data_IF_007604158314
#
_entry.id   IF_007604158314
#
_cell.length_a   1.000
_cell.length_b   1.000
_cell.length_c   1.000
_cell.angle_alpha   90.00
_cell.angle_beta   90.00
_cell.angle_gamma   90.00
#
_symmetry.space_group_name_H-M   'P 1'
#
loop_
_entity.id
_entity.type
_entity.pdbx_description
1 polymer ?
#
# COMPACT_ATOMS: atom_id res chain seq x y z
N UNK A 1 65.28 35.85 -0.75
CA UNK A 1 63.54 36.32 -1.37
C UNK A 1 62.69 35.67 -0.01
N UNK A 2 62.44 37.20 0.17
CA UNK A 2 61.39 37.01 1.76
C UNK A 2 60.36 37.25 1.36
N UNK A 3 59.60 35.99 0.98
CA UNK A 3 57.71 36.07 0.89
C UNK A 3 57.24 36.55 2.14
N UNK A 4 56.44 37.16 2.37
CA UNK A 4 55.25 37.58 3.37
C UNK A 4 54.09 37.58 2.55
N UNK A 5 53.75 36.28 2.42
CA UNK A 5 52.06 36.10 1.72
C UNK A 5 51.89 34.88 3.26
N UNK A 6 51.17 35.06 4.00
CA UNK A 6 50.14 33.39 4.59
C UNK A 6 49.56 32.58 3.07
N UNK A 7 50.05 31.96 2.63
CA UNK A 7 48.57 31.40 1.92
C UNK A 7 48.21 30.16 2.79
N UNK A 8 47.18 29.73 3.15
CA UNK A 8 46.69 28.18 3.59
C UNK A 8 47.25 26.79 2.45
N UNK A 9 48.19 26.38 2.29
CA UNK A 9 47.86 25.20 1.80
C UNK A 9 47.13 23.73 2.43
N UNK A 10 46.67 23.28 1.53
CA UNK A 10 45.93 22.07 1.92
C UNK A 10 46.92 21.00 1.96
N UNK A 11 46.46 19.48 2.70
CA UNK A 11 47.27 18.41 3.37
C UNK A 11 47.93 18.49 1.49
N UNK A 12 47.38 18.02 0.52
CA UNK A 12 47.18 17.99 -0.95
C UNK A 12 48.85 18.68 -1.46
N UNK A 13 48.46 19.56 -1.28
CA UNK A 13 49.00 20.60 -1.65
C UNK A 13 50.29 20.84 -1.07
N UNK A 14 50.65 20.45 0.19
CA UNK A 14 52.05 19.91 0.91
C UNK A 14 52.77 19.04 0.68
N UNK A 15 51.94 17.54 0.25
CA UNK A 15 52.26 16.57 -0.27
C UNK A 15 52.97 17.03 -1.18
N UNK A 16 52.41 17.55 -2.37
CA UNK A 16 52.96 17.90 -4.09
C UNK A 16 54.00 18.58 -3.70
N UNK A 17 54.23 19.58 -2.98
CA UNK A 17 55.25 20.44 -2.21
C UNK A 17 56.20 19.95 -2.45
N UNK A 18 56.60 18.73 -1.32
CA UNK A 18 57.19 18.20 -0.54
C UNK A 18 57.97 17.51 -1.87
N UNK A 19 57.09 16.45 -2.73
CA UNK A 19 57.29 15.73 -3.85
C UNK A 19 58.08 16.57 -5.08
N UNK A 20 57.63 17.78 -5.13
CA UNK A 20 58.19 18.24 -5.94
C UNK A 20 59.36 18.82 -6.05
N UNK A 21 59.88 19.18 -4.61
CA UNK A 21 61.06 19.48 -3.64
C UNK A 21 61.99 18.90 -4.09
N UNK A 22 61.44 17.23 -3.70
CA UNK A 22 62.66 16.10 -3.72
C UNK A 22 63.06 16.25 -5.25
N UNK A 23 62.41 16.53 -6.33
CA UNK A 23 63.29 16.26 -7.57
C UNK A 23 63.63 17.38 -8.14
N UNK A 24 63.64 18.26 -7.46
CA UNK A 24 64.45 19.59 -7.82
C UNK A 24 65.88 19.39 -6.93
N UNK A 25 65.32 18.61 -5.42
CA UNK A 25 66.91 18.80 -5.13
C UNK A 25 67.73 17.20 -5.39
N UNK A 26 67.26 16.67 -6.79
CA UNK A 26 67.78 15.42 -7.21
C UNK A 26 67.55 14.25 -6.34
N UNK A 27 66.50 14.18 -5.53
CA UNK A 27 66.61 13.19 -4.77
C UNK A 27 65.42 11.78 -5.05
N UNK A 28 64.75 12.48 -6.11
CA UNK A 28 63.66 11.32 -6.89
C UNK A 28 63.46 12.64 -8.46
N UNK A 29 63.39 11.09 -9.16
CA UNK A 29 63.09 11.39 -10.84
C UNK A 29 61.74 11.93 -11.20
N UNK A 30 61.47 12.26 -12.25
CA UNK A 30 60.66 13.52 -12.01
C UNK A 30 59.30 12.20 -12.30
N UNK A 31 59.69 10.96 -13.15
CA UNK A 31 58.81 9.59 -13.67
C UNK A 31 58.14 9.11 -12.01
N UNK A 32 59.47 8.80 -11.18
CA UNK A 32 58.60 8.73 -9.59
C UNK A 32 57.87 9.42 -9.15
N UNK A 33 58.29 10.98 -9.08
CA UNK A 33 57.33 12.24 -8.77
C UNK A 33 55.75 11.76 -9.05
N UNK A 34 55.81 11.60 -10.37
CA UNK A 34 54.55 11.59 -11.20
C UNK A 34 53.84 10.17 -10.53
N UNK A 35 54.33 9.30 -10.74
CA UNK A 35 53.90 8.07 -9.87
C UNK A 35 53.03 8.07 -8.42
N UNK A 36 54.26 8.96 -7.78
CA UNK A 36 53.55 8.47 -6.20
C UNK A 36 52.68 9.86 -6.24
N UNK A 37 52.61 10.85 -7.14
CA UNK A 37 51.47 11.86 -6.94
C UNK A 37 50.12 11.48 -7.80
N UNK A 38 49.94 10.40 -8.65
CA UNK A 38 48.82 9.90 -9.08
C UNK A 38 48.77 10.65 -10.38
N UNK A 39 50.15 11.33 -10.99
CA UNK A 39 49.44 12.32 -12.33
C UNK A 39 50.24 12.07 -13.29
N UNK A 40 50.15 12.64 -14.19
CA UNK A 40 51.16 12.20 -15.62
C UNK A 40 51.97 12.99 -15.42
N UNK A 41 53.26 12.50 -16.23
CA UNK A 41 54.24 13.00 -16.29
C UNK A 41 54.75 14.52 -17.23
N UNK A 42 53.82 14.77 -17.51
CA UNK A 42 53.62 15.82 -18.92
C UNK A 42 53.28 16.71 -17.68
N UNK A 43 52.02 16.48 -16.60
CA UNK A 43 51.61 16.94 -15.65
C UNK A 43 52.69 17.56 -14.56
N UNK A 44 53.26 16.44 -14.14
CA UNK A 44 54.33 16.54 -12.94
C UNK A 44 55.51 17.31 -13.34
N UNK A 45 56.08 17.66 -15.00
CA UNK A 45 56.74 18.46 -15.79
C UNK A 45 56.38 19.99 -15.54
N UNK A 46 55.11 20.42 -15.65
CA UNK A 46 54.06 21.28 -15.62
C UNK A 46 54.40 22.33 -14.30
N UNK A 47 54.17 21.02 -13.07
CA UNK A 47 54.02 21.31 -11.91
C UNK A 47 56.35 21.94 -11.42
N UNK A 48 56.56 20.98 -11.84
CA UNK A 48 58.33 21.56 -11.78
C UNK A 48 58.55 22.68 -12.47
N UNK A 49 58.38 22.67 -13.40
CA UNK A 49 58.19 24.03 -14.08
C UNK A 49 57.61 25.63 -13.52
N UNK A 50 56.71 25.19 -12.94
CA UNK A 50 56.07 25.97 -11.77
C UNK A 50 56.50 26.76 -10.34
N UNK A 51 57.02 25.52 -10.15
CA UNK A 51 57.77 25.57 -8.60
C UNK A 51 59.10 26.17 -8.99
N UNK A 52 59.91 26.17 -10.33
CA UNK A 52 61.22 26.64 -10.40
C UNK A 52 60.78 28.26 -11.01
N UNK A 53 59.91 28.69 -11.69
CA UNK A 53 59.29 29.84 -11.59
C UNK A 53 58.97 30.64 -10.27
N UNK A 54 57.96 30.48 -9.65
CA UNK A 54 57.13 30.82 -8.28
C UNK A 54 57.33 30.61 -7.19
N UNK A 55 58.84 28.93 -7.31
CA UNK A 55 58.69 28.77 -6.02
C UNK A 55 57.32 27.76 -5.44
N UNK A 56 57.30 27.50 -3.71
CA UNK A 56 56.40 27.08 -3.26
C UNK A 56 55.03 27.69 -3.60
N UNK A 57 54.67 28.91 -3.59
CA UNK A 57 53.66 29.63 -4.01
C UNK A 57 52.53 29.35 -5.36
N UNK A 58 53.62 28.87 -6.14
CA UNK A 58 53.38 28.38 -7.28
C UNK A 58 52.10 26.78 -7.06
N UNK A 59 52.62 26.44 -6.16
CA UNK A 59 51.79 25.03 -5.85
C UNK A 59 50.92 24.99 -5.56
N UNK A 60 50.21 26.34 -4.95
CA UNK A 60 48.79 26.34 -4.66
C UNK A 60 47.81 26.49 -5.94
N UNK A 61 46.03 25.75 -5.59
CA UNK A 61 45.34 26.15 -6.74
C UNK A 61 45.14 27.62 -6.99
N UNK A 62 45.19 27.56 -8.62
CA UNK A 62 45.09 28.87 -9.22
C UNK A 62 43.45 29.54 -8.79
N UNK A 63 42.52 28.30 -8.88
CA UNK A 63 41.17 28.89 -9.08
C UNK A 63 41.06 29.48 -7.35
N UNK A 64 41.71 28.92 -6.93
CA UNK A 64 41.35 29.89 -5.15
C UNK A 64 41.15 31.42 -5.06
N UNK A 65 40.12 31.75 -4.44
CA UNK A 65 39.67 32.85 -4.51
C UNK A 65 39.04 33.38 -6.06
N UNK A 66 39.44 32.64 -6.82
CA UNK A 66 38.21 33.02 -8.07
C UNK A 66 36.93 32.40 -8.22
N UNK A 67 36.07 33.01 -8.70
CA UNK A 67 34.80 32.89 -8.59
C UNK A 67 34.06 31.36 -9.24
N UNK A 68 32.90 31.00 -9.09
CA UNK A 68 33.07 29.43 -9.84
C UNK A 68 32.40 29.76 -11.52
N UNK A 69 32.84 29.27 -12.39
CA UNK A 69 31.87 29.52 -13.83
C UNK A 69 30.55 29.23 -13.71
N UNK A 70 30.37 28.61 -12.89
CA UNK A 70 28.86 28.65 -12.67
C UNK A 70 28.46 29.11 -11.16
N UNK A 71 28.91 30.10 -10.73
CA UNK A 71 28.32 31.21 -9.67
C UNK A 71 27.21 31.57 -10.36
N UNK A 72 26.34 31.93 -10.30
CA UNK A 72 24.95 32.73 -10.19
C UNK A 72 25.57 34.61 -10.58
N UNK A 73 24.71 35.21 -11.24
CA UNK A 73 25.18 36.77 -11.46
C UNK A 73 25.35 37.26 -10.07
N UNK A 74 25.92 38.00 -9.75
CA UNK A 74 25.75 39.11 -8.28
C UNK A 74 24.55 39.55 -8.11
N UNK A 75 23.60 39.66 -7.13
CA UNK A 75 22.63 39.98 -6.97
C UNK A 75 21.45 39.22 -7.13
N UNK A 76 21.32 38.33 -8.10
CA UNK A 76 20.51 37.23 -8.98
C UNK A 76 20.06 36.90 -7.48
N UNK A 77 20.96 36.10 -6.59
CA UNK A 77 20.33 35.24 -5.36
C UNK A 77 19.75 35.57 -4.49
N UNK A 78 19.91 36.86 -4.22
CA UNK A 78 19.41 38.11 -3.50
C UNK A 78 18.46 38.40 -3.90
N UNK A 79 17.86 38.49 -5.08
CA UNK A 79 16.60 38.84 -5.73
C UNK A 79 15.58 37.84 -5.97
N UNK A 80 16.24 36.31 -6.18
CA UNK A 80 15.20 35.30 -5.86
C UNK A 80 14.74 35.33 -4.43
N UNK A 81 15.17 35.22 -3.54
CA UNK A 81 15.32 35.18 -1.95
C UNK A 81 14.33 36.24 -1.19
N UNK A 82 14.48 37.55 -2.11
CA UNK A 82 13.79 38.72 -1.63
C UNK A 82 12.03 38.39 -2.15
N UNK A 83 11.74 37.74 -3.32
CA UNK A 83 10.40 37.22 -3.89
C UNK A 83 10.39 36.41 -3.19
N UNK A 84 10.79 35.04 -2.68
CA UNK A 84 10.47 34.37 -1.99
C UNK A 84 9.98 34.73 -0.42
N UNK A 85 10.56 35.84 0.25
CA UNK A 85 10.34 35.82 1.56
C UNK A 85 9.22 36.85 1.45
N UNK A 86 8.95 37.84 0.41
CA UNK A 86 7.58 38.47 0.38
C UNK A 86 6.78 37.70 0.29
N UNK A 87 6.47 36.78 -0.86
CA UNK A 87 5.18 36.09 -1.32
C UNK A 87 5.06 35.02 -0.93
N UNK A 88 6.12 33.90 -1.01
CA UNK A 88 6.52 32.85 -1.01
C UNK A 88 6.86 32.26 0.28
N UNK A 89 6.26 32.76 1.67
CA UNK A 89 6.94 31.83 2.79
C UNK A 89 6.42 30.98 3.33
N UNK A 90 5.31 30.18 2.89
CA UNK A 90 4.87 28.99 3.29
C UNK A 90 4.85 27.89 2.15
N UNK A 91 5.79 28.30 0.66
CA UNK A 91 5.82 27.58 -0.57
C UNK A 91 6.69 26.29 0.01
N UNK A 92 6.72 25.20 -0.90
CA UNK A 92 8.21 24.42 -1.12
C UNK A 92 8.82 25.16 -1.90
N UNK A 93 10.19 24.53 -1.93
CA UNK A 93 11.27 25.08 -2.75
C UNK A 93 11.30 24.50 -4.09
N UNK A 94 10.40 23.32 -4.39
CA UNK A 94 9.74 23.21 -6.01
C UNK A 94 8.97 24.17 -6.66
N UNK A 95 7.73 23.98 -5.35
CA UNK A 95 6.28 25.23 -6.18
C UNK A 95 6.61 26.66 -5.66
N UNK A 96 7.86 27.28 -5.48
CA UNK A 96 8.68 28.55 -5.01
C UNK A 96 9.87 28.59 -6.67
N UNK A 97 10.19 27.38 -6.89
CA UNK A 97 10.77 27.45 -8.32
C UNK A 97 10.07 27.35 -9.37
N UNK A 98 8.96 27.05 -9.64
CA UNK A 98 7.80 27.07 -9.96
C UNK A 98 7.21 28.49 -10.73
N UNK A 99 7.06 29.19 -9.42
CA UNK A 99 5.95 30.34 -9.36
C UNK A 99 7.31 31.72 -9.74
N UNK A 100 8.86 31.21 -9.40
CA UNK A 100 9.68 32.30 -9.70
C UNK A 100 9.62 32.32 -10.93
N UNK A 101 9.67 31.19 -11.63
CA UNK A 101 9.30 31.44 -13.46
C UNK A 101 8.65 31.59 -13.88
N UNK A 102 6.88 31.05 -13.48
CA UNK A 102 5.96 31.80 -13.75
C UNK A 102 5.72 33.40 -13.59
N UNK A 103 5.68 33.90 -12.50
CA UNK A 103 5.53 34.96 -12.25
C UNK A 103 6.28 36.36 -12.04
N UNK A 104 7.24 35.45 -12.03
CA UNK A 104 8.75 36.92 -12.10
C UNK A 104 9.83 36.15 -13.06
N UNK A 105 9.58 35.88 -14.08
CA UNK A 105 10.45 35.65 -15.04
C UNK A 105 12.57 34.88 -14.51
N UNK A 106 11.93 34.49 -13.15
CA UNK A 106 13.28 34.43 -12.43
C UNK A 106 13.10 32.53 -12.80
N UNK A 107 14.62 32.34 -13.64
CA UNK A 107 15.22 30.92 -14.10
C UNK A 107 15.63 30.59 -13.39
N UNK A 108 15.55 29.93 -12.46
CA UNK A 108 16.58 28.83 -11.17
C UNK A 108 16.12 27.47 -11.73
N UNK A 109 17.63 26.73 -11.52
CA UNK A 109 17.08 25.56 -10.81
C UNK A 109 16.42 24.81 -9.69
N UNK A 110 15.53 24.22 -9.41
CA UNK A 110 15.13 23.60 -8.09
C UNK A 110 15.65 23.30 -7.20
N UNK A 111 16.80 22.86 -7.08
CA UNK A 111 18.39 22.60 -6.63
C UNK A 111 18.48 24.05 -6.09
N UNK A 112 18.95 24.65 -6.95
CA UNK A 112 19.28 26.01 -6.71
C UNK A 112 18.22 27.08 -4.81
N UNK A 113 17.02 26.77 -5.95
CA UNK A 113 16.31 27.41 -5.01
C UNK A 113 16.08 26.73 -3.67
N UNK A 114 16.30 25.70 -3.47
CA UNK A 114 16.41 24.54 -2.35
C UNK A 114 17.54 24.87 -1.72
N UNK A 115 18.48 24.76 -1.91
CA UNK A 115 19.87 25.47 -1.52
C UNK A 115 19.73 26.93 -0.51
N UNK A 116 19.38 27.68 -1.30
CA UNK A 116 18.96 29.31 -0.98
C UNK A 116 18.04 29.50 -0.21
N UNK A 117 16.64 28.53 -0.30
CA UNK A 117 15.70 28.50 1.30
C UNK A 117 16.67 28.14 2.34
N UNK A 118 16.93 26.89 2.41
CA UNK A 118 17.54 26.36 3.24
C UNK A 118 18.86 27.12 4.14
N UNK A 119 19.65 27.84 3.29
CA UNK A 119 20.85 28.94 4.02
C UNK A 119 20.01 30.33 4.15
N UNK A 120 18.66 30.03 3.78
CA UNK A 120 17.92 31.60 4.50
C UNK A 120 16.96 31.28 5.51
N UNK A 121 17.07 30.10 5.90
CA UNK A 121 16.04 29.56 6.86
C UNK A 121 14.57 29.65 6.98
N UNK A 122 14.35 29.97 5.32
CA UNK A 122 12.95 29.59 5.00
C UNK A 122 12.57 28.07 4.31
N UNK A 123 13.35 27.20 4.55
CA UNK A 123 13.59 25.92 4.23
C UNK A 123 14.10 24.58 5.34
N UNK A 124 13.85 23.88 6.13
CA UNK A 124 14.03 22.71 7.22
C UNK A 124 14.31 21.94 5.90
N UNK A 125 15.36 21.20 6.08
CA UNK A 125 15.80 19.98 4.98
C UNK A 125 14.80 19.04 6.24
N UNK A 126 14.27 17.67 5.71
CA UNK A 126 13.76 16.90 6.46
C UNK A 126 14.59 16.38 7.44
N UNK A 127 16.01 16.04 7.17
CA UNK A 127 16.56 15.24 7.92
C UNK A 127 17.21 16.07 9.32
N UNK A 128 16.80 17.05 9.12
CA UNK A 128 17.19 18.67 10.56
C UNK A 128 16.18 19.06 10.88
N UNK A 129 14.97 18.44 10.72
CA UNK A 129 13.33 18.58 11.36
C UNK A 129 13.35 18.11 13.07
N UNK A 130 13.23 18.43 13.80
CA UNK A 130 13.18 17.83 14.81
C UNK A 130 12.24 16.71 15.05
N UNK A 131 12.58 15.56 15.84
CA UNK A 131 12.13 14.00 15.35
C UNK A 131 10.77 14.71 16.73
N UNK A 132 9.36 14.57 15.68
CA UNK A 132 8.51 14.54 16.82
C UNK A 132 8.75 13.49 18.17
N UNK A 133 8.81 13.57 19.26
CA UNK A 133 8.92 13.43 20.05
C UNK A 133 6.99 12.92 20.87
N UNK A 134 6.82 11.45 20.51
CA UNK A 134 5.76 11.26 21.02
C UNK A 134 5.90 10.62 22.38
N UNK A 135 4.92 10.81 23.53
CA UNK A 135 5.05 10.66 24.90
C UNK A 135 4.34 9.31 25.09
N UNK A 136 4.40 8.24 25.43
CA UNK A 136 4.20 7.25 25.75
C UNK A 136 2.36 7.44 26.17
N UNK A 137 1.24 7.03 25.75
CA UNK A 137 0.20 6.94 26.76
C UNK A 137 -0.21 6.66 27.77
N UNK A 138 -1.13 6.63 28.61
CA UNK A 138 -1.58 5.62 29.27
C UNK A 138 -2.03 4.75 29.28
N UNK A 139 -2.63 3.28 29.65
CA UNK A 139 -3.33 2.17 29.12
C UNK A 139 -4.98 2.94 29.59
N UNK A 140 -5.70 1.87 29.07
CA UNK A 140 -6.91 2.46 29.76
C UNK A 140 -7.29 1.51 31.18
N UNK A 141 -8.33 2.24 31.83
CA UNK A 141 -7.94 0.93 33.44
C UNK A 141 -8.76 0.06 33.12
N UNK A 142 -9.97 -0.40 32.17
CA UNK A 142 -10.96 -1.43 32.05
C UNK A 142 -10.75 -2.46 31.16
N UNK A 143 -11.06 -3.66 31.21
CA UNK A 143 -10.70 -4.47 30.17
C UNK A 143 -12.26 -3.53 29.34
N UNK A 144 -12.35 -3.93 27.78
CA UNK A 144 -12.82 -3.70 26.68
C UNK A 144 -13.42 -2.31 26.67
N UNK A 145 -12.66 -1.25 27.57
CA UNK A 145 -12.56 0.13 27.03
C UNK A 145 -12.24 0.42 25.62
N UNK A 146 -11.43 -0.20 25.03
CA UNK A 146 -10.38 0.45 24.00
C UNK A 146 -9.57 -1.04 23.22
N UNK A 147 -10.24 -1.09 22.19
CA UNK A 147 -9.16 -3.09 21.81
C UNK A 147 -9.03 -2.22 20.28
N UNK A 148 -7.64 -2.31 20.04
CA UNK A 148 -6.60 -1.85 18.93
C UNK A 148 -6.63 -2.84 18.11
N UNK A 149 -7.31 -2.81 16.63
CA UNK A 149 -7.33 -3.63 15.74
C UNK A 149 -6.59 -3.64 14.77
N UNK A 150 -5.86 -4.66 14.15
CA UNK A 150 -4.85 -4.32 13.33
C UNK A 150 -4.60 -5.58 12.76
N UNK A 151 -4.34 -5.71 11.14
CA UNK A 151 -3.29 -6.70 10.36
C UNK A 151 -1.63 -6.99 9.83
N UNK A 152 -1.77 -7.79 10.19
CA UNK A 152 -0.36 -8.28 10.25
C UNK A 152 0.00 -9.28 8.70
N UNK A 153 0.30 -8.87 7.98
CA UNK A 153 1.10 -9.59 6.73
C UNK A 153 2.68 -10.09 7.49
N UNK A 154 2.54 -11.47 7.19
CA UNK A 154 3.94 -12.13 7.58
C UNK A 154 3.41 -13.40 6.70
N UNK A 155 5.32 -14.27 6.89
CA UNK A 155 4.97 -15.21 6.19
C UNK A 155 5.21 -16.46 7.67
N UNK A 156 3.50 -16.75 8.50
CA UNK A 156 3.38 -17.09 9.33
C UNK A 156 3.68 -18.27 9.44
N UNK A 157 3.36 -19.27 8.24
CA UNK A 157 3.83 -21.00 7.63
C UNK A 157 5.43 -21.27 7.39
N UNK A 158 6.28 -19.93 7.42
CA UNK A 158 7.57 -19.92 6.69
C UNK A 158 7.43 -20.44 5.25
N UNK A 159 7.74 -21.82 4.76
CA UNK A 159 7.54 -22.17 3.68
C UNK A 159 7.19 -23.10 3.39
N UNK A 160 5.99 -23.59 4.24
CA UNK A 160 5.15 -24.67 4.58
C UNK A 160 3.77 -24.16 3.68
N UNK A 161 3.50 -22.84 3.35
CA UNK A 161 2.12 -22.02 2.48
C UNK A 161 2.34 -21.31 2.59
N UNK A 162 1.69 -20.26 1.60
CA UNK A 162 1.80 -18.68 1.24
C UNK A 162 1.80 -18.17 2.70
N UNK A 163 2.24 -16.87 2.15
CA UNK A 163 2.08 -15.59 2.83
C UNK A 163 0.22 -15.72 3.11
N UNK A 164 0.19 -15.21 4.11
CA UNK A 164 -1.36 -14.30 4.50
C UNK A 164 -1.34 -13.36 5.52
N UNK A 165 -2.44 -12.56 5.72
CA UNK A 165 -2.60 -11.67 7.06
C UNK A 165 -3.56 -12.66 8.21
N UNK A 166 -2.45 -11.92 9.75
CA UNK A 166 -3.36 -12.22 10.90
C UNK A 166 -3.68 -10.79 11.48
N UNK A 167 -5.57 -10.98 11.74
CA UNK A 167 -6.09 -10.20 11.98
C UNK A 167 -6.01 -10.34 13.46
N UNK A 168 -5.84 -9.08 14.40
CA UNK A 168 -5.41 -8.99 15.82
C UNK A 168 -6.02 -8.33 16.20
N UNK A 169 -6.45 -8.46 17.82
CA UNK A 169 -7.35 -8.13 18.22
C UNK A 169 -6.56 -7.74 19.85
N UNK A 170 -6.21 -6.74 20.36
CA UNK A 170 -5.55 -6.40 21.74
C UNK A 170 -6.13 -5.76 22.17
N UNK A 171 -6.91 -6.35 23.59
CA UNK A 171 -7.27 -5.28 24.31
C UNK A 171 -6.03 -3.97 24.99
N UNK A 172 -6.02 -2.98 25.25
CA UNK A 172 -5.25 -1.49 25.81
C UNK A 172 -5.08 -1.89 26.93
N UNK A 173 -5.93 -2.26 27.88
CA UNK A 173 -5.66 -2.09 29.69
C UNK A 173 -4.91 -3.57 30.01
N UNK A 174 -5.37 -4.30 29.13
CA UNK A 174 -4.58 -5.92 29.42
C UNK A 174 -3.65 -6.17 29.05
N UNK A 175 -3.43 -5.58 27.89
CA UNK A 175 -2.62 -6.13 26.39
C UNK A 175 -3.29 -7.86 25.74
N UNK A 176 -4.13 -8.17 26.54
CA UNK A 176 -4.54 -9.54 26.41
C UNK A 176 -4.59 -9.61 24.65
N UNK A 177 -4.62 -10.57 23.71
CA UNK A 177 -5.13 -11.08 22.62
C UNK A 177 -6.17 -11.75 22.96
N UNK A 178 -7.18 -10.74 22.40
CA UNK A 178 -9.04 -11.43 22.50
C UNK A 178 -9.38 -12.12 21.38
N UNK A 179 -9.02 -11.36 20.16
CA UNK A 179 -9.01 -12.14 18.93
C UNK A 179 -7.94 -12.29 18.06
N UNK A 180 -7.85 -13.63 17.46
CA UNK A 180 -6.62 -14.25 16.84
C UNK A 180 -7.71 -14.36 15.03
N UNK A 181 -7.37 -14.03 14.23
CA UNK A 181 -7.74 -14.62 12.58
C UNK A 181 -7.06 -14.80 11.55
N UNK A 182 -6.58 -16.00 11.02
CA UNK A 182 -5.82 -16.04 9.80
C UNK A 182 -6.58 -15.72 8.48
N UNK A 183 -6.15 -14.71 7.74
CA UNK A 183 -7.01 -14.58 6.28
C UNK A 183 -5.88 -14.64 4.82
N UNK A 184 -6.44 -14.77 3.87
CA UNK A 184 -5.50 -14.78 2.74
C UNK A 184 -5.40 -13.42 2.36
N UNK A 185 -6.01 -12.29 2.86
CA UNK A 185 -6.07 -11.05 2.39
C UNK A 185 -6.76 -10.24 3.59
N UNK A 186 -6.28 -8.90 3.72
CA UNK A 186 -7.64 -8.06 4.54
C UNK A 186 -8.29 -7.63 3.31
N UNK A 187 -9.59 -7.66 3.88
CA UNK A 187 -11.04 -6.76 3.29
C UNK A 187 -11.71 -6.98 4.34
N UNK A 188 -13.05 -6.02 3.85
CA UNK A 188 -14.09 -5.94 4.72
C UNK A 188 -15.13 -7.08 5.65
N UNK A 189 -14.74 -7.80 4.75
CA UNK A 189 -15.29 -9.48 5.32
C UNK A 189 -14.92 -10.28 6.16
N UNK A 190 -13.56 -10.12 6.10
CA UNK A 190 -12.27 -10.95 6.84
C UNK A 190 -12.45 -10.01 8.41
N UNK A 191 -12.84 -9.19 8.07
CA UNK A 191 -13.02 -7.94 9.73
C UNK A 191 -14.06 -8.52 10.04
N UNK A 192 -14.96 -8.39 9.34
CA UNK A 192 -16.55 -8.58 9.99
C UNK A 192 -16.59 -9.84 10.69
N UNK A 193 -16.06 -11.01 9.90
CA UNK A 193 -15.53 -11.82 10.21
C UNK A 193 -14.78 -12.40 11.55
N UNK A 194 -13.91 -11.72 11.63
CA UNK A 194 -13.20 -11.64 12.91
C UNK A 194 -13.62 -11.25 13.98
N UNK A 195 -14.43 -9.96 14.05
CA UNK A 195 -15.47 -8.97 14.51
C UNK A 195 -16.33 -9.83 14.82
N UNK A 196 -17.35 -10.62 14.13
CA UNK A 196 -18.19 -11.66 14.88
C UNK A 196 -17.81 -12.18 16.20
N UNK A 197 -16.66 -13.35 15.48
CA UNK A 197 -15.78 -14.33 16.42
C UNK A 197 -15.11 -13.84 18.02
N UNK A 198 -14.95 -12.18 17.93
CA UNK A 198 -14.73 -11.47 19.03
C UNK A 198 -16.05 -11.08 20.13
N UNK A 199 -17.25 -10.68 19.24
CA UNK A 199 -18.47 -10.02 20.27
C UNK A 199 -18.96 -11.18 20.79
N UNK A 200 -18.94 -12.35 19.83
CA UNK A 200 -19.38 -13.65 20.08
C UNK A 200 -19.22 -14.32 21.62
N UNK A 201 -17.51 -14.00 21.45
CA UNK A 201 -16.82 -14.18 22.92
C UNK A 201 -16.79 -13.79 24.23
N UNK A 202 -16.53 -12.07 23.44
CA UNK A 202 -16.43 -11.34 24.77
C UNK A 202 -17.39 -10.52 24.64
N UNK A 203 -18.47 -10.06 23.44
CA UNK A 203 -19.68 -9.09 23.90
C UNK A 203 -19.03 -7.99 23.01
N UNK A 204 -19.77 -6.42 23.22
CA UNK A 204 -19.28 -5.32 22.15
C UNK A 204 -18.33 -4.41 23.19
N UNK A 205 -17.14 -4.13 22.76
CA UNK A 205 -16.61 -3.22 23.56
C UNK A 205 -17.33 -2.16 23.42
N UNK A 206 -16.58 -0.95 24.54
CA UNK A 206 -16.54 0.45 24.13
C UNK A 206 -16.30 1.31 22.84
N UNK A 207 -15.28 0.63 22.48
CA UNK A 207 -14.29 1.42 21.00
C UNK A 207 -13.35 0.25 20.62
N UNK A 208 -13.51 0.24 19.06
CA UNK A 208 -12.42 0.02 18.76
C UNK A 208 -11.58 0.82 17.75
N UNK A 209 -10.57 0.94 18.19
CA UNK A 209 -9.11 1.58 17.57
C UNK A 209 -8.52 0.95 16.48
N UNK A 210 -8.45 1.14 15.04
CA UNK A 210 -7.88 0.68 14.12
C UNK A 210 -7.07 1.99 13.10
N UNK A 211 -6.04 1.80 11.89
CA UNK A 211 -5.34 2.23 11.44
C UNK A 211 -6.33 3.34 10.39
N UNK A 212 -5.91 4.47 9.53
CA UNK A 212 -6.50 4.85 8.77
C UNK A 212 -6.88 3.88 6.92
N UNK A 213 -6.40 2.65 7.33
CA UNK A 213 -6.88 1.71 6.27
C UNK A 213 -7.83 2.09 5.89
N UNK A 214 -7.85 1.55 4.33
CA UNK A 214 -9.60 2.07 3.77
C UNK A 214 -10.53 1.13 3.93
N UNK A 215 -10.79 0.42 4.77
CA UNK A 215 -11.17 -0.55 5.28
C UNK A 215 -12.46 0.32 6.65
N UNK A 216 -11.70 1.08 7.94
CA UNK A 216 -11.54 1.93 8.83
C UNK A 216 -12.21 3.11 8.20
N UNK A 217 -11.51 3.78 7.11
CA UNK A 217 -11.86 5.48 6.53
C UNK A 217 -12.23 5.52 5.10
N UNK A 218 -12.78 5.82 4.83
CA UNK A 218 -13.27 6.52 3.58
C UNK A 218 -12.07 7.51 3.38
N UNK A 219 -11.18 7.31 2.29
CA UNK A 219 -10.35 8.22 1.86
C UNK A 219 -10.23 9.52 1.19
N UNK A 220 -11.71 8.46 0.51
CA UNK A 220 -11.68 9.97 -0.65
C UNK A 220 -13.49 10.47 -0.43
N UNK A 221 -13.43 12.25 0.33
CA UNK A 221 -14.56 12.70 0.87
C UNK A 221 -15.91 13.16 -0.67
N UNK A 222 -15.45 12.60 -1.92
CA UNK A 222 -16.16 12.95 -2.96
C UNK A 222 -16.80 11.50 -3.34
N UNK A 223 -16.65 11.01 -2.61
CA UNK A 223 -16.86 9.40 -3.10
C UNK A 223 -18.61 9.57 -3.29
N UNK A 224 -19.47 9.34 -4.04
CA UNK A 224 -20.57 9.90 -4.85
C UNK A 224 -21.42 8.55 -4.37
N UNK A 225 -22.03 8.72 -3.02
CA UNK A 225 -23.39 7.57 -2.49
C UNK A 225 -22.47 6.96 -1.18
N UNK A 226 -22.91 7.74 -0.56
CA UNK A 226 -22.74 6.48 0.95
C UNK A 226 -22.72 7.28 2.63
N UNK A 227 -23.30 7.64 3.50
CA UNK A 227 -23.31 8.62 4.52
C UNK A 227 -22.10 8.99 5.15
N UNK A 228 -20.79 9.14 4.58
CA UNK A 228 -19.50 9.34 5.15
C UNK A 228 -18.68 8.27 6.29
N UNK A 229 -19.51 6.95 6.23
CA UNK A 229 -18.98 6.12 6.92
C UNK A 229 -18.32 4.90 5.84
N UNK A 230 -17.44 3.87 6.41
CA UNK A 230 -17.02 2.96 5.63
C UNK A 230 -18.07 1.82 6.03
N UNK A 231 -18.45 0.66 5.53
CA UNK A 231 -19.05 0.07 6.08
C UNK A 231 -18.87 -1.44 7.22
N UNK A 232 -17.42 -1.17 7.56
CA UNK A 232 -17.10 -1.37 8.56
C UNK A 232 -17.72 -0.49 9.87
N UNK A 233 -17.24 0.67 9.54
CA UNK A 233 -17.89 1.50 10.17
C UNK A 233 -19.33 2.10 10.45
N UNK A 234 -20.59 1.48 9.73
CA UNK A 234 -21.74 1.20 9.50
C UNK A 234 -21.73 0.12 10.49
N UNK A 235 -21.65 -0.82 10.19
CA UNK A 235 -21.82 -2.22 11.02
C UNK A 235 -21.67 -2.04 12.96
N UNK A 236 -20.51 -1.14 12.92
CA UNK A 236 -20.09 -0.44 14.32
C UNK A 236 -20.62 0.19 15.17
N UNK A 237 -21.45 1.26 14.08
CA UNK A 237 -22.29 1.97 14.82
C UNK A 237 -23.54 1.85 14.83
N UNK A 238 -23.97 0.65 14.22
CA UNK A 238 -24.88 0.09 14.52
C UNK A 238 -25.11 -0.73 15.70
N UNK A 239 -24.34 -1.53 15.90
CA UNK A 239 -24.01 -2.09 17.01
C UNK A 239 -23.31 -1.29 18.36
N UNK A 240 -23.40 0.24 18.28
CA UNK A 240 -23.39 1.24 19.46
C UNK A 240 -21.52 1.22 19.92
N UNK A 241 -20.71 0.28 18.72
CA UNK A 241 -19.48 0.64 19.00
C UNK A 241 -18.36 1.58 18.80
N UNK A 242 -17.76 2.25 19.42
CA UNK A 242 -16.95 3.53 18.63
C UNK A 242 -16.06 3.43 18.20
N UNK A 243 -16.27 3.76 16.74
CA UNK A 243 -14.58 3.23 16.24
C UNK A 243 -13.48 5.08 15.89
N UNK A 244 -12.45 4.98 16.67
CA UNK A 244 -11.56 5.42 16.50
C UNK A 244 -10.49 5.16 15.54
N UNK A 245 -9.67 6.18 14.33
CA UNK A 245 -8.83 6.08 13.65
C UNK A 245 -7.90 6.46 14.51
N UNK A 246 -6.35 6.05 14.45
CA UNK A 246 -4.75 6.53 14.78
C UNK A 246 -5.05 7.62 13.62
N UNK A 247 -4.52 8.85 14.60
CA UNK A 247 -3.79 10.11 13.47
C UNK A 247 -2.34 9.80 13.11
N UNK A 248 -1.67 9.06 13.61
CA UNK A 248 -0.28 8.47 13.63
C UNK A 248 -0.04 6.96 13.86
N UNK A 249 0.79 6.37 12.78
CA UNK A 249 1.14 4.96 13.11
C UNK A 249 1.51 4.60 14.80
N UNK A 250 2.52 5.54 14.80
CA UNK A 250 3.22 5.40 16.50
C UNK A 250 2.23 5.38 17.79
N UNK A 251 0.82 5.83 17.22
CA UNK A 251 -0.57 5.79 18.50
C UNK A 251 -0.89 4.37 18.67
N UNK A 252 -0.26 3.54 18.07
CA UNK A 252 -0.76 1.99 17.76
C UNK A 252 0.46 0.80 18.48
N UNK A 253 1.25 1.53 19.27
CA UNK A 253 2.06 0.54 19.95
C UNK A 253 1.97 -0.77 20.71
N UNK A 254 0.68 -0.97 21.08
CA UNK A 254 0.76 -2.27 22.11
C UNK A 254 0.14 -3.61 21.17
N UNK A 255 -0.71 -2.83 20.04
CA UNK A 255 -0.72 -4.15 18.65
C UNK A 255 0.63 -4.08 18.05
N UNK A 256 1.08 -3.26 17.79
CA UNK A 256 2.83 -3.28 16.95
C UNK A 256 3.69 -3.98 17.73
N UNK A 257 3.27 -4.23 19.23
CA UNK A 257 4.23 -4.87 20.21
C UNK A 257 4.11 -6.55 20.27
N UNK A 258 2.54 -6.42 20.05
CA UNK A 258 2.02 -7.86 19.99
C UNK A 258 2.09 -8.77 18.83
N UNK A 259 2.58 -7.93 17.67
CA UNK A 259 2.84 -8.29 16.72
C UNK A 259 4.18 -8.94 16.29
N UNK A 260 5.08 -8.32 16.76
CA UNK A 260 6.73 -8.65 17.07
C UNK A 260 6.51 -9.61 17.93
N UNK A 261 5.97 -10.60 19.02
CA UNK A 261 5.68 -11.48 20.09
C UNK A 261 5.05 -12.66 19.17
N UNK A 262 4.21 -12.30 18.11
CA UNK A 262 3.62 -13.37 17.33
C UNK A 262 3.97 -13.68 16.54
N UNK A 263 4.99 -12.84 15.13
CA UNK A 263 6.19 -13.31 14.38
C UNK A 263 6.84 -13.82 14.44
N UNK A 264 7.71 -13.79 16.29
CA UNK A 264 8.35 -15.23 16.74
C UNK A 264 8.00 -16.10 16.87
N UNK A 265 7.26 -16.21 17.83
CA UNK A 265 6.65 -17.25 18.55
C UNK A 265 5.77 -18.32 18.06
N UNK A 266 4.47 -17.30 17.17
CA UNK A 266 3.25 -18.53 16.60
C UNK A 266 3.88 -18.78 14.97
N UNK A 267 4.76 -18.02 14.61
CA UNK A 267 5.43 -19.38 13.57
C UNK A 267 6.20 -20.02 14.15
N UNK A 268 7.07 -19.90 15.04
CA UNK A 268 7.60 -21.51 15.61
C UNK A 268 6.89 -22.71 16.33
N UNK A 269 5.77 -21.94 17.58
CA UNK A 269 4.76 -22.78 17.76
C UNK A 269 3.99 -23.71 16.90
N UNK A 270 3.68 -23.59 15.15
CA UNK A 270 2.96 -23.68 14.22
C UNK A 270 3.89 -24.51 13.76
N UNK A 271 5.31 -24.27 13.92
CA UNK A 271 5.99 -25.40 13.13
C UNK A 271 6.02 -26.92 13.93
N UNK A 272 6.16 -26.65 15.11
CA UNK A 272 6.38 -27.92 16.19
C UNK A 272 4.93 -28.90 16.01
N UNK A 273 3.91 -27.85 15.70
CA UNK A 273 2.64 -28.85 15.27
C UNK A 273 2.41 -29.18 14.32
N UNK A 274 2.67 -29.10 12.87
CA UNK A 274 3.22 -29.16 11.61
C UNK A 274 2.12 -28.72 11.12
N UNK A 275 1.71 -27.52 11.37
CA UNK A 275 0.58 -26.17 10.54
C UNK A 275 1.05 -26.04 9.60
N UNK A 276 0.20 -26.03 8.51
CA UNK A 276 0.53 -25.51 7.32
C UNK A 276 -0.77 -25.03 6.70
N UNK A 277 -2.16 -24.84 6.86
CA UNK A 277 -2.95 -24.70 6.35
C UNK A 277 -3.43 -22.88 7.49
N UNK A 278 -4.35 -22.08 6.67
CA UNK A 278 -4.94 -21.11 7.32
C UNK A 278 -6.41 -21.74 8.07
N UNK A 279 -6.55 -22.43 7.88
CA UNK A 279 -7.86 -23.33 8.62
C UNK A 279 -7.29 -24.54 9.23
N UNK A 280 -6.44 -24.91 9.85
CA UNK A 280 -5.80 -25.37 10.95
C UNK A 280 -4.92 -24.02 11.67
N UNK A 281 -4.69 -23.16 11.30
CA UNK A 281 -3.82 -21.70 12.18
C UNK A 281 -5.31 -21.28 13.01
N UNK A 282 -6.68 -21.50 12.41
CA UNK A 282 -7.49 -20.98 13.14
C UNK A 282 -8.25 -21.65 13.60
N UNK A 283 -7.90 -22.98 13.81
CA UNK A 283 -8.02 -24.30 14.90
C UNK A 283 -7.01 -24.13 15.98
N UNK A 284 -6.29 -23.69 15.91
CA UNK A 284 -5.03 -23.83 16.65
C UNK A 284 -4.84 -22.18 17.28
N UNK A 285 -6.03 -20.97 17.06
CA UNK A 285 -5.74 -19.67 17.59
C UNK A 285 -6.05 -19.37 19.11
N UNK A 286 -7.55 -20.08 19.15
CA UNK A 286 -8.05 -20.06 20.43
C UNK A 286 -7.15 -20.63 22.07
N UNK A 287 -5.99 -21.87 21.68
CA UNK A 287 -5.55 -22.82 22.47
C UNK A 287 -4.13 -21.61 22.48
N UNK A 288 -3.61 -21.25 21.63
CA UNK A 288 -2.34 -20.01 21.72
C UNK A 288 -2.61 -18.87 22.46
N UNK A 289 -3.99 -18.25 22.33
CA UNK A 289 -4.48 -17.10 22.98
C UNK A 289 -4.41 -17.30 24.05
N UNK A 290 -4.88 -18.30 24.89
CA UNK A 290 -4.91 -18.65 26.06
C UNK A 290 -3.29 -19.12 26.31
N UNK A 291 -2.20 -20.24 26.22
CA UNK A 291 -0.84 -19.43 26.43
C UNK A 291 -0.65 -18.22 26.10
N UNK A 292 -0.52 -17.45 25.21
CA UNK A 292 -0.06 -16.07 25.21
C UNK A 292 -0.72 -14.86 26.33
N UNK A 293 -2.20 -15.16 26.53
CA UNK A 293 -2.32 -14.18 28.00
C UNK A 293 -2.24 -14.79 29.17
N UNK A 294 -1.69 -16.04 28.95
CA UNK A 294 -1.06 -16.75 30.68
C UNK A 294 -0.14 -15.84 30.97
N UNK A 295 1.03 -15.18 29.49
CA UNK A 295 2.37 -15.25 29.78
C UNK A 295 2.14 -13.54 29.40
N UNK A 296 1.89 -13.08 29.02
CA UNK A 296 1.78 -11.75 28.65
C UNK A 296 1.04 -10.66 28.92
N UNK A 297 -0.61 -11.02 29.62
CA UNK A 297 -1.25 -10.58 29.96
C UNK A 297 -1.40 -9.50 31.31
N UNK A 298 -1.60 -8.43 31.40
CA UNK A 298 -1.31 -7.83 32.46
C UNK A 298 -2.77 -7.31 32.95
N UNK A 299 -2.48 -7.41 34.58
CA UNK A 299 -3.67 -6.79 35.70
C UNK A 299 -4.42 -5.00 34.86
N UNK A 300 -5.59 -5.03 34.60
CA UNK A 300 -5.87 -4.02 34.36
C UNK A 300 -5.75 -3.17 35.43
N UNK A 301 -6.45 -1.62 35.66
CA UNK A 301 -6.25 -0.62 36.75
C UNK A 301 -7.21 -0.65 37.75
N UNK A 302 -8.55 -1.55 37.23
CA UNK A 302 -9.58 -1.47 37.55
C UNK A 302 -10.11 -3.29 37.30
N UNK A 303 -10.86 -3.62 38.32
CA UNK A 303 -11.67 -5.09 37.72
C UNK A 303 -12.69 -5.29 37.03
N UNK A 304 -12.87 -4.18 36.67
CA UNK A 304 -14.25 -3.99 35.92
C UNK A 304 -14.01 -4.44 34.49
N UNK A 305 -15.01 -5.50 34.01
CA UNK A 305 -15.08 -5.37 32.69
C UNK A 305 -16.37 -4.16 31.75
N UNK A 306 -15.74 -3.63 31.14
CA UNK A 306 -16.79 -2.41 30.17
C UNK A 306 -17.78 -3.35 29.07
N UNK A 307 -17.17 -4.82 28.72
CA UNK A 307 -17.94 -5.47 27.59
C UNK A 307 -19.52 -5.34 27.96
N UNK A 308 -20.39 -5.10 27.35
CA UNK A 308 -21.65 -5.21 26.82
C UNK A 308 -22.34 -6.52 26.60
N UNK A 309 -23.15 -7.15 26.70
CA UNK A 309 -23.61 -9.04 25.83
C UNK A 309 -24.12 -7.99 24.53
N UNK A 310 -24.41 -9.18 23.58
CA UNK A 310 -25.14 -8.70 22.38
C UNK A 310 -26.72 -9.19 23.35
N UNK A 311 -27.49 -8.37 22.26
CA UNK A 311 -29.03 -8.39 22.69
C UNK A 311 -29.36 -9.20 21.91
N UNK A 312 -30.60 -9.56 22.56
CA UNK A 312 -31.54 -11.01 21.98
C UNK A 312 -31.70 -10.29 20.62
N UNK A 313 -32.17 -9.04 20.13
CA UNK A 313 -32.33 -9.03 18.59
C UNK A 313 -31.11 -8.34 18.09
N UNK A 314 -30.01 -8.74 18.73
CA UNK A 314 -28.66 -7.91 17.78
C UNK A 314 -28.42 -9.12 16.80
N UNK A 315 -28.53 -8.89 15.93
CA UNK A 315 -28.54 -9.88 14.45
C UNK A 315 -26.88 -9.71 13.74
N UNK A 316 -25.94 -9.98 13.99
CA UNK A 316 -25.25 -10.53 13.43
C UNK A 316 -24.57 -10.22 12.08
N UNK A 317 -25.28 -11.80 11.26
CA UNK A 317 -26.12 -11.60 10.15
C UNK A 317 -26.13 -10.18 9.56
N UNK A 318 -27.02 -9.56 9.26
CA UNK A 318 -27.23 -8.12 9.37
C UNK A 318 -27.00 -6.89 9.06
N UNK A 319 -26.46 -7.22 10.51
CA UNK A 319 -25.26 -6.01 10.95
C UNK A 319 -23.72 -6.37 9.78
N UNK A 320 -23.08 -7.38 9.47
CA UNK A 320 -21.93 -7.92 9.14
C UNK A 320 -22.66 -7.58 7.72
N UNK A 321 -22.78 -7.34 7.06
CA UNK A 321 -23.29 -7.22 5.76
C UNK A 321 -23.19 -5.80 4.73
N UNK A 322 -22.24 -6.38 3.27
CA UNK A 322 -22.11 -5.00 2.48
C UNK A 322 -23.21 -4.22 1.97
N UNK A 323 -23.71 -3.33 2.29
CA UNK A 323 -25.31 -2.55 1.89
C UNK A 323 -24.61 -1.58 0.74
N UNK A 324 -25.35 -1.37 0.08
CA UNK A 324 -24.96 -0.67 -1.15
C UNK A 324 -26.79 -0.20 -2.34
N UNK A 325 -26.65 1.06 -2.59
CA UNK A 325 -27.79 1.80 -3.33
C UNK A 325 -27.72 1.48 -4.51
N UNK A 326 -28.38 1.14 -5.02
CA UNK A 326 -28.58 0.77 -6.64
C UNK A 326 -29.90 0.98 -7.04
N UNK A 327 -29.42 1.78 -8.19
CA UNK A 327 -31.26 2.06 -8.70
C UNK A 327 -32.00 1.37 -9.38
N UNK A 328 -33.09 0.95 -9.79
CA UNK A 328 -33.82 0.06 -10.35
C UNK A 328 -34.01 0.30 -12.27
N UNK A 329 -33.59 0.11 -12.81
CA UNK A 329 -34.03 0.02 -14.48
C UNK A 329 -35.55 0.13 -14.54
N UNK A 330 -35.86 0.81 -15.83
CA UNK A 330 -37.28 0.82 -16.12
C UNK A 330 -37.47 -0.76 -16.74
N UNK A 331 -36.48 -1.34 -16.66
CA UNK A 331 -37.09 -2.97 -17.00
C UNK A 331 -36.88 -3.92 -15.77
N UNK A 332 -37.19 -3.33 -14.59
CA UNK A 332 -36.94 -4.23 -13.51
C UNK A 332 -35.25 -4.61 -12.99
N UNK A 333 -34.14 -4.56 -13.79
CA UNK A 333 -33.22 -4.72 -13.14
C UNK A 333 -32.40 -4.02 -12.77
N UNK A 334 -31.37 -4.54 -12.03
CA UNK A 334 -30.52 -3.89 -11.19
C UNK A 334 -28.68 -4.55 -11.42
N UNK A 335 -27.82 -3.85 -11.73
CA UNK A 335 -26.78 -4.20 -11.97
C UNK A 335 -25.34 -4.27 -10.42
N UNK A 336 -25.01 -5.37 -10.29
CA UNK A 336 -23.89 -5.34 -9.01
C UNK A 336 -23.23 -6.19 -9.20
N UNK A 337 -21.45 -6.20 -8.74
CA UNK A 337 -20.54 -6.76 -9.33
C UNK A 337 -20.29 -7.44 -10.32
N UNK A 338 -20.82 -6.74 -11.50
CA UNK A 338 -20.73 -6.70 -12.93
C UNK A 338 -21.90 -7.82 -13.19
N UNK A 339 -22.89 -8.39 -12.35
CA UNK A 339 -23.84 -9.22 -12.68
C UNK A 339 -24.93 -8.52 -12.92
N UNK A 340 -25.86 -9.17 -13.59
CA UNK A 340 -27.39 -8.61 -13.67
C UNK A 340 -28.40 -9.19 -13.28
N UNK A 341 -28.83 -8.28 -12.10
CA UNK A 341 -30.16 -9.15 -11.10
C UNK A 341 -31.43 -8.85 -12.07
N UNK A 342 -32.22 -9.61 -12.59
CA UNK A 342 -33.05 -9.39 -12.71
C UNK A 342 -34.68 -9.53 -11.68
N UNK A 343 -35.18 -8.24 -11.51
CA UNK A 343 -36.43 -8.53 -9.86
C UNK A 343 -37.22 -9.23 -11.15
N UNK A 344 -38.13 -10.08 -9.79
CA UNK A 344 -39.21 -11.03 -10.31
C UNK A 344 -40.45 -9.79 -10.90
N UNK A 345 -41.38 -9.57 -11.52
CA UNK A 345 -42.32 -8.89 -11.52
C UNK A 345 -43.75 -8.86 -10.67
N UNK A 346 -43.67 -8.08 -10.20
CA UNK A 346 -44.44 -7.94 -8.78
C UNK A 346 -45.16 -6.60 -8.70
N UNK A 347 -46.28 -6.41 -7.85
CA UNK A 347 -46.98 -4.92 -7.83
C UNK A 347 -45.72 -4.36 -7.03
N UNK A 348 -45.20 -5.08 -6.08
CA UNK A 348 -43.46 -4.33 -5.23
C UNK A 348 -42.62 -3.80 -5.74
N UNK A 349 -42.29 -4.83 -6.67
CA UNK A 349 -41.22 -4.19 -7.61
C UNK A 349 -41.35 -3.41 -8.70
N UNK A 350 -42.59 -3.36 -8.93
CA UNK A 350 -42.39 -2.54 -10.11
C UNK A 350 -43.07 -0.81 -9.36
N UNK A 351 -43.53 -0.89 -7.91
CA UNK A 351 -42.70 0.28 -7.32
C UNK A 351 -41.58 0.79 -6.97
N UNK A 352 -40.56 -0.05 -6.92
CA UNK A 352 -39.02 0.15 -7.19
C UNK A 352 -38.24 0.63 -8.43
N UNK A 353 -38.92 1.11 -9.23
CA UNK A 353 -39.24 0.84 -10.78
C UNK A 353 -38.18 2.58 -10.52
N UNK A 354 -37.04 3.19 -11.13
CA UNK A 354 -36.62 4.39 -10.90
C UNK A 354 -35.99 4.97 -9.52
N UNK A 355 -36.72 4.04 -8.24
CA UNK A 355 -35.63 4.02 -6.99
C UNK A 355 -34.81 3.80 -7.04
N UNK A 356 -34.01 4.10 -5.87
CA UNK A 356 -33.09 3.41 -4.83
C UNK A 356 -33.22 1.53 -4.59
N UNK A 357 -32.80 0.95 -4.05
CA UNK A 357 -32.64 -0.16 -3.62
C UNK A 357 -31.64 -0.51 -2.69
N UNK A 358 -31.85 -1.26 -1.83
CA UNK A 358 -30.29 -1.72 -1.07
C UNK A 358 -30.18 -3.00 -1.46
N UNK A 359 -28.65 -3.33 -2.05
CA UNK A 359 -28.27 -4.49 -1.87
C UNK A 359 -27.20 -5.01 -1.03
N UNK A 360 -27.85 -6.05 -0.24
CA UNK A 360 -27.05 -6.56 0.70
C UNK A 360 -26.08 -7.87 0.22
N UNK A 361 -25.13 -7.84 0.37
CA UNK A 361 -23.97 -8.98 -0.20
C UNK A 361 -23.17 -9.48 1.50
N UNK A 362 -23.66 -10.80 1.52
CA UNK A 362 -23.33 -11.43 3.12
C UNK A 362 -21.93 -12.20 3.04
N UNK A 363 -20.95 -12.02 3.68
CA UNK A 363 -19.44 -12.57 3.49
C UNK A 363 -19.80 -13.97 2.87
N UNK A 364 -20.77 -14.85 3.27
CA UNK A 364 -21.04 -16.40 2.39
C UNK A 364 -20.75 -16.02 1.12
N UNK A 365 -21.32 -14.53 0.46
CA UNK A 365 -21.68 -14.41 -1.07
C UNK A 365 -23.02 -14.78 -1.20
N UNK A 366 -23.81 -14.89 -0.26
CA UNK A 366 -25.57 -14.53 -0.32
C UNK A 366 -25.30 -13.17 -1.11
N UNK A 367 -26.79 -12.96 -1.62
CA UNK A 367 -27.14 -11.58 -2.33
C UNK A 367 -28.55 -11.68 -1.68
N UNK A 368 -29.21 -10.37 -1.21
CA UNK A 368 -30.60 -9.78 -1.36
C UNK A 368 -30.50 -8.42 -2.03
N UNK A 369 -31.75 -7.73 -2.59
CA UNK A 369 -32.39 -6.96 -2.97
C UNK A 369 -33.55 -6.61 -1.89
N UNK A 370 -33.63 -5.53 -1.53
CA UNK A 370 -34.66 -5.07 -0.37
C UNK A 370 -34.86 -3.35 -0.75
N UNK A 371 -36.35 -3.55 -1.14
CA UNK A 371 -37.10 -2.17 -0.77
C UNK A 371 -37.33 -2.06 0.53
N UNK A 372 -37.17 -0.58 1.24
CA UNK A 372 -37.53 -0.79 2.36
C UNK A 372 -37.38 -1.62 3.26
N UNK A 373 -36.35 -2.16 3.25
CA UNK A 373 -36.56 -3.68 4.08
C UNK A 373 -37.34 -5.06 3.78
N UNK A 374 -38.11 -4.52 2.58
CA UNK A 374 -38.86 -5.72 1.90
C UNK A 374 -37.90 -6.11 0.74
N UNK A 375 -37.80 -7.87 0.48
CA UNK A 375 -37.04 -8.68 0.01
C UNK A 375 -37.69 -8.58 -1.48
N UNK A 376 -36.68 -8.37 -2.54
CA UNK A 376 -37.55 -8.09 -3.72
C UNK A 376 -36.86 -9.99 -4.60
N UNK A 377 -37.69 -10.91 -4.73
CA UNK A 377 -37.14 -12.06 -5.37
C UNK A 377 -36.51 -11.38 -6.94
N UNK A 378 -35.47 -12.48 -7.33
CA UNK A 378 -34.60 -12.39 -8.50
C UNK A 378 -34.25 -13.10 -8.91
N UNK A 379 -33.64 -13.29 -10.13
CA UNK A 379 -33.18 -13.96 -11.13
C UNK A 379 -31.79 -13.57 -11.57
N UNK A 380 -30.67 -14.02 -11.80
CA UNK A 380 -29.13 -13.87 -11.87
C UNK A 380 -29.45 -13.99 -13.79
N UNK A 381 -29.30 -13.32 -14.17
CA UNK A 381 -28.85 -12.84 -16.03
C UNK A 381 -27.33 -13.19 -15.90
N UNK A 382 -26.39 -13.97 -15.75
CA UNK A 382 -24.89 -14.13 -15.44
C UNK A 382 -24.10 -13.76 -17.47
N UNK A 383 -24.09 -12.78 -18.22
CA UNK A 383 -23.62 -12.57 -19.21
C UNK A 383 -22.08 -12.80 -19.14
N UNK A 384 -22.19 -13.95 -18.54
CA UNK A 384 -20.54 -14.59 -17.93
C UNK A 384 -20.40 -16.35 -17.79
N UNK A 385 -22.15 -16.79 -18.72
CA UNK A 385 -21.98 -18.14 -18.80
C UNK A 385 -20.83 -19.07 -19.04
N UNK A 386 -19.62 -19.41 -18.38
CA UNK A 386 -19.09 -20.99 -18.48
C UNK A 386 -20.16 -21.17 -18.82
N UNK A 387 -19.27 -22.47 -20.47
CA UNK A 387 -20.39 -23.58 -20.76
C UNK A 387 -19.29 -24.76 -19.99
N UNK A 388 -20.32 -25.23 -19.02
CA UNK A 388 -19.84 -26.66 -18.54
C UNK A 388 -19.56 -27.60 -19.70
N UNK A 389 -18.77 -28.08 -19.58
CA UNK A 389 -18.53 -29.71 -20.50
C UNK A 389 -19.20 -31.28 -20.00
N UNK A 390 -20.74 -31.07 -19.30
CA UNK A 390 -20.62 -31.96 -19.10
C UNK A 390 -21.83 -33.10 -20.14
N UNK A 391 -21.40 -33.82 -20.35
CA UNK A 391 -22.06 -34.99 -21.21
C UNK A 391 -21.77 -35.13 -22.87
N UNK A 392 -20.54 -35.81 -23.32
CA UNK A 392 -20.20 -35.40 -24.78
C UNK A 392 -21.40 -36.39 -25.09
N UNK A 393 -22.05 -35.72 -25.63
CA UNK A 393 -23.57 -36.39 -26.60
C UNK A 393 -22.96 -36.01 -28.00
N UNK A 394 -22.72 -37.49 -28.74
CA UNK A 394 -21.91 -37.56 -29.62
C UNK A 394 -22.95 -36.77 -30.83
N UNK A 395 -23.12 -35.92 -31.09
CA UNK A 395 -23.45 -35.29 -32.01
C UNK A 395 -22.47 -34.68 -33.07
N UNK A 396 -22.42 -34.75 -34.82
CA UNK A 396 -21.27 -35.43 -35.52
C UNK A 396 -20.36 -33.49 -35.49
N UNK A 397 -21.09 -32.30 -34.60
CA UNK A 397 -20.44 -30.91 -35.01
C UNK A 397 -20.59 -30.09 -34.17
N UNK A 398 -21.34 -30.71 -32.67
CA UNK A 398 -21.08 -30.10 -31.63
C UNK A 398 -20.07 -29.76 -30.65
N UNK A 399 -19.28 -30.50 -30.35
CA UNK A 399 -17.92 -30.41 -30.01
C UNK A 399 -16.75 -29.46 -30.02
N UNK A 400 -17.25 -29.27 -31.30
CA UNK A 400 -15.67 -28.27 -32.48
C UNK A 400 -16.55 -26.94 -32.31
N UNK A 401 -17.96 -26.88 -31.97
CA UNK A 401 -18.47 -25.47 -31.30
C UNK A 401 -18.31 -25.27 -30.53
N UNK A 402 -18.31 -26.39 -29.38
CA UNK A 402 -18.26 -25.72 -28.17
C UNK A 402 -17.15 -25.56 -28.04
N UNK A 403 -15.65 -26.35 -28.36
CA UNK A 403 -14.31 -25.98 -28.13
C UNK A 403 -14.06 -24.48 -28.93
N UNK A 404 -14.39 -24.02 -30.26
CA UNK A 404 -14.32 -23.20 -30.64
C UNK A 404 -14.94 -21.72 -29.55
N UNK A 405 -16.11 -21.70 -29.21
CA UNK A 405 -16.60 -20.51 -28.03
C UNK A 405 -15.68 -20.81 -26.49
N UNK A 406 -15.16 -22.58 -26.30
CA UNK A 406 -13.89 -21.80 -24.75
C UNK A 406 -12.69 -21.67 -25.11
N UNK A 407 -11.98 -21.50 -27.15
CA UNK A 407 -10.96 -21.26 -26.85
C UNK A 407 -11.10 -19.13 -27.24
N UNK A 408 -12.55 -18.54 -27.63
CA UNK A 408 -12.75 -17.34 -27.37
C UNK A 408 -12.99 -17.02 -25.69
N UNK A 409 -13.61 -17.38 -25.19
CA UNK A 409 -13.64 -17.29 -23.43
C UNK A 409 -12.59 -17.53 -23.06
N UNK A 410 -12.12 -18.44 -23.54
CA UNK A 410 -10.36 -18.17 -22.97
C UNK A 410 -9.47 -16.65 -22.73
N UNK A 411 -9.61 -16.17 -23.83
CA UNK A 411 -9.04 -15.22 -24.31
C UNK A 411 -10.10 -14.05 -23.37
N UNK A 412 -11.35 -14.18 -22.92
CA UNK A 412 -12.13 -13.06 -22.34
C UNK A 412 -11.40 -12.84 -20.53
N UNK A 413 -11.24 -11.44 -20.59
CA UNK A 413 -11.12 -11.07 -18.80
C UNK A 413 -12.43 -11.70 -18.05
N UNK A 414 -12.43 -12.23 -17.86
CA UNK A 414 -13.91 -12.89 -16.39
C UNK A 414 -13.34 -12.64 -14.76
N UNK A 415 -12.60 -11.12 -14.71
CA UNK A 415 -12.48 -10.69 -13.46
C UNK A 415 -13.07 -10.05 -12.91
N UNK A 416 -13.73 -10.12 -11.41
CA UNK A 416 -15.12 -9.54 -10.89
C UNK A 416 -14.50 -7.92 -10.69
N UNK A 417 -15.55 -6.74 -10.28
CA UNK A 417 -15.23 -5.77 -9.53
C UNK A 417 -14.26 -5.74 -8.63
N UNK A 418 -13.51 -4.71 -8.45
CA UNK A 418 -12.62 -4.66 -7.42
C UNK A 418 -12.87 -3.51 -6.22
N UNK A 419 -13.94 -2.94 -6.91
CA UNK A 419 -14.90 -2.11 -5.77
C UNK A 419 -15.60 -2.78 -4.44
N UNK A 420 -15.76 -3.99 -4.48
CA UNK A 420 -16.22 -5.29 -3.82
C UNK A 420 -15.46 -5.81 -3.13
N UNK A 421 -15.30 -5.94 -1.57
CA UNK A 421 -14.33 -7.40 -1.38
C UNK A 421 -14.25 -8.62 -1.24
N UNK A 422 -13.22 -8.92 -1.25
CA UNK A 422 -13.16 -10.99 -1.57
C UNK A 422 -13.90 -11.17 -0.31
N UNK A 423 -14.49 -12.37 -0.32
CA UNK A 423 -15.10 -13.23 0.48
C UNK A 423 -14.03 -13.93 0.57
N UNK A 424 -14.59 -15.62 0.29
CA UNK A 424 -13.50 -17.06 0.44
C UNK A 424 -13.17 -17.02 -0.56
N UNK A 425 -13.95 -16.54 -2.29
CA UNK A 425 -13.52 -16.85 -3.52
C UNK A 425 -11.80 -16.81 -3.39
N UNK A 426 -11.96 -17.08 -4.58
CA UNK A 426 -10.46 -16.84 -5.38
C UNK A 426 -9.76 -15.14 -5.39
N UNK A 427 -8.78 -15.39 -4.29
CA UNK A 427 -8.06 -13.63 -4.71
C UNK A 427 -8.50 -12.74 -5.89
N UNK A 428 -8.75 -11.78 -5.36
CA UNK A 428 -9.49 -10.50 -5.76
C UNK A 428 -8.32 -9.78 -6.83
N UNK A 429 -6.76 -10.12 -6.11
CA UNK A 429 -5.49 -9.27 -6.37
C UNK A 429 -5.40 -9.66 -7.77
N UNK A 430 -5.19 -7.89 -8.72
CA UNK A 430 -5.12 -7.41 -10.10
C UNK A 430 -4.09 -8.81 -10.26
N UNK A 431 -4.04 -10.29 -10.96
CA UNK A 431 -3.12 -10.92 -11.63
C UNK A 431 -2.57 -9.53 -13.00
N UNK A 432 -1.25 -9.91 -12.87
CA UNK A 432 -0.36 -9.34 -13.83
C UNK A 432 -1.50 -9.68 -15.22
N UNK A 433 -2.04 -7.62 -15.95
CA UNK A 433 -2.29 -7.86 -17.06
C UNK A 433 -1.98 -9.11 -17.96
N UNK A 434 -3.32 -10.02 -18.12
CA UNK A 434 -3.07 -11.02 -19.22
C UNK A 434 -3.80 -10.08 -20.19
N UNK A 435 -3.16 -10.70 -21.42
CA UNK A 435 -3.23 -10.58 -22.56
C UNK A 435 -4.79 -10.49 -22.85
N UNK A 436 -5.67 -10.86 -22.37
CA UNK A 436 -6.67 -11.45 -22.06
C UNK A 436 -7.77 -9.85 -22.19
N UNK A 437 -8.89 -9.88 -23.22
CA UNK A 437 -9.86 -8.54 -23.36
C UNK A 437 -10.99 -8.64 -22.99
N UNK A 438 -11.02 -7.34 -22.41
CA UNK A 438 -12.71 -6.98 -21.78
C UNK A 438 -13.85 -7.59 -22.81
N UNK A 439 -14.50 -8.31 -22.08
CA UNK A 439 -16.01 -8.51 -23.13
C UNK A 439 -16.42 -7.59 -24.35
N UNK A 440 -16.41 -6.39 -24.39
CA UNK A 440 -16.64 -5.19 -25.61
C UNK A 440 -15.66 -5.60 -26.50
N UNK A 441 -14.04 -5.95 -26.34
CA UNK A 441 -13.00 -5.59 -27.20
C UNK A 441 -12.74 -7.12 -27.75
N UNK A 442 -13.30 -8.07 -27.52
CA UNK A 442 -13.50 -9.29 -28.49
C UNK A 442 -14.00 -9.08 -30.00
N UNK A 443 -13.83 -9.39 -31.09
CA UNK A 443 -13.86 -8.86 -32.38
C UNK A 443 -13.76 -9.77 -33.00
N UNK A 444 -14.36 -9.65 -34.36
CA UNK A 444 -13.74 -10.86 -35.35
C UNK A 444 -12.64 -11.42 -35.79
N UNK A 445 -11.32 -10.78 -35.30
CA UNK A 445 -10.40 -11.58 -34.99
C UNK A 445 -10.01 -12.49 -34.13
N UNK A 446 -10.64 -12.38 -32.89
CA UNK A 446 -10.39 -12.86 -31.98
C UNK A 446 -11.13 -14.58 -32.33
N UNK A 447 -12.28 -14.46 -32.77
CA UNK A 447 -12.81 -15.77 -33.29
C UNK A 447 -12.01 -16.50 -34.86
N UNK A 448 -11.39 -15.42 -35.93
CA UNK A 448 -10.87 -16.31 -36.78
C UNK A 448 -9.93 -16.83 -36.07
N UNK A 449 -8.81 -16.74 -35.20
CA UNK A 449 -7.60 -16.38 -34.31
C UNK A 449 -7.86 -18.17 -33.82
N UNK A 450 -9.30 -17.83 -33.28
CA UNK A 450 -9.78 -19.44 -32.60
C UNK A 450 -10.07 -21.00 -33.45
N UNK A 451 -10.88 -20.00 -34.69
CA UNK A 451 -11.01 -21.19 -35.65
C UNK A 451 -9.57 -21.88 -36.79
N UNK A 452 -8.73 -20.56 -36.47
CA UNK A 452 -7.27 -21.49 -36.95
C UNK A 452 -6.91 -22.32 -35.89
N UNK A 453 -6.67 -21.79 -34.41
CA UNK A 453 -6.21 -22.62 -33.73
C UNK A 453 -7.04 -24.32 -33.73
N UNK A 454 -8.19 -24.19 -33.61
CA UNK A 454 -9.31 -25.12 -34.11
C UNK A 454 -8.51 -26.16 -35.20
N UNK A 455 -8.41 -25.53 -36.06
CA UNK A 455 -7.98 -26.02 -37.51
C UNK A 455 -6.21 -26.60 -37.82
N UNK A 456 -5.34 -26.09 -36.93
CA UNK A 456 -4.22 -26.71 -36.33
C UNK A 456 -4.34 -27.52 -35.48
N UNK A 457 -4.98 -27.82 -34.22
CA UNK A 457 -5.76 -29.46 -33.78
C UNK A 457 -6.26 -30.16 -34.60
N UNK A 458 -7.05 -29.85 -35.99
CA UNK A 458 -7.29 -31.06 -36.74
C UNK A 458 -6.74 -32.50 -36.82
N UNK A 459 -5.38 -32.39 -36.96
CA UNK A 459 -4.31 -33.17 -37.39
C UNK A 459 -4.36 -33.97 -35.76
N UNK A 460 -4.15 -33.65 -34.57
CA UNK A 460 -4.38 -34.79 -33.13
C UNK A 460 -5.88 -35.28 -33.43
N UNK A 461 -7.06 -35.62 -34.27
CA UNK A 461 -8.46 -35.62 -33.62
C UNK A 461 -8.60 -36.32 -34.77
N UNK A 462 -7.71 -36.45 -36.21
CA UNK A 462 -8.43 -37.16 -36.93
C UNK A 462 -7.53 -38.08 -37.76
N UNK A 463 -6.34 -37.84 -37.66
CA UNK A 463 -5.50 -39.03 -37.15
C UNK A 463 -4.86 -38.69 -38.89
N UNK A 464 -4.00 -38.90 -38.95
CA UNK A 464 -3.11 -39.00 -40.53
C UNK A 464 -4.34 -38.76 -41.44
N UNK A 465 -4.24 -38.39 -42.13
CA UNK A 465 -4.96 -38.58 -43.89
C UNK A 465 -3.77 -39.50 -44.66
N UNK A 466 -4.47 -40.62 -44.52
CA UNK A 466 -3.37 -41.64 -45.15
C UNK A 466 -3.51 -41.05 -47.16
#
# INVERSE_FOLDING_TARGET
MTAHAAEFFTLDEVNRLKIIQDVVDQRLTTLMAAQRLGISDRQCRRLLSRYRESGPLGMANRRRGKPSNNQLPDGFAQYALSIIRERYTDFGPTLACEKLAELHDVHLSKETVRSLMVKAGLWIPRKQRAPKIQQPRYRRACCGELIQIDGCDHHWFENRAPACTALVYVDDATSRLMQLRFVKSESTFTYFEATRGYLEKHGKPLALYSDKASVFRINNKNATGGDGYTQFGRAMHELNIQTICANTSSAKGRVERAHLTLQDRLVKERRLRGISSVNAANDFADEFMADYNRRFAKEPRHDFDVHRPLETDDDLAAFFTWREPRRVSKSLTVQYDKVLYLIEDSELSRRAIGKYIEVWHYPDGRKELRLNGVILPYSIYDRLQEIDQGAIVDNKRLGRTLDFIKLVQDKRDNNRSQAIPAGDGPSRRRRKPTGKKSQRSLNGDDMLEALNTLQSRSEEIFGKRK
#
